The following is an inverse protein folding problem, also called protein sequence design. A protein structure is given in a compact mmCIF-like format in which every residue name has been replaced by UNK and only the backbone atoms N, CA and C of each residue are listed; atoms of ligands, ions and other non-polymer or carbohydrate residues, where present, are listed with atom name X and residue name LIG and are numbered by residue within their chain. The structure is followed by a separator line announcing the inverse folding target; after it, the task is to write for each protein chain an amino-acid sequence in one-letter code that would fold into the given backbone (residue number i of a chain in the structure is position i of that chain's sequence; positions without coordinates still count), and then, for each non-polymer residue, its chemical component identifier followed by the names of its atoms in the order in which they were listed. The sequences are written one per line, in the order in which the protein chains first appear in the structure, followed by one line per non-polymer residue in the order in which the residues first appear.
data_IF_376398263918
#
_entry.id   IF_376398263918
#
_cell.length_a   1.000
_cell.length_b   1.000
_cell.length_c   1.000
_cell.angle_alpha   90.00
_cell.angle_beta   90.00
_cell.angle_gamma   90.00
#
_symmetry.space_group_name_H-M   'P 1'
#
loop_
_entity.id
_entity.type
_entity.pdbx_description
1 polymer ?
#
# COMPACT_ATOMS: atom_id res chain seq x y z
N UNK A 1 11.74 74.54 20.07
CA UNK A 1 13.11 73.72 19.98
C UNK A 1 11.71 72.44 19.53
N UNK A 2 12.10 73.50 17.69
CA UNK A 2 13.15 72.90 16.29
C UNK A 2 11.64 71.30 16.44
N UNK A 3 10.57 71.48 15.68
CA UNK A 3 10.17 70.19 14.84
C UNK A 3 11.10 70.21 13.67
N UNK A 4 11.54 69.09 12.92
CA UNK A 4 11.97 68.98 12.18
C UNK A 4 10.98 68.30 11.38
N UNK A 5 11.50 69.11 9.71
CA UNK A 5 10.57 68.69 8.15
C UNK A 5 11.06 67.32 7.95
N UNK A 6 10.29 66.73 7.18
CA UNK A 6 9.99 65.50 6.63
C UNK A 6 9.40 66.12 5.28
N UNK A 7 10.46 65.42 4.19
CA UNK A 7 10.32 66.15 2.53
C UNK A 7 9.20 65.11 2.27
N UNK A 8 8.33 65.29 1.38
CA UNK A 8 7.19 65.03 0.76
C UNK A 8 8.03 64.62 -0.84
N UNK A 9 7.91 63.35 -0.97
CA UNK A 9 8.44 62.63 -2.40
C UNK A 9 6.82 62.23 -3.16
N UNK A 10 7.01 62.94 -4.22
CA UNK A 10 6.65 63.20 -5.94
C UNK A 10 5.77 62.04 -6.24
N UNK A 11 4.72 62.41 -6.48
CA UNK A 11 3.80 61.37 -7.21
C UNK A 11 3.87 61.27 -8.85
N UNK A 12 4.38 60.06 -9.59
CA UNK A 12 4.39 59.89 -11.08
C UNK A 12 3.26 59.41 -11.25
N UNK A 13 2.47 59.89 -12.22
CA UNK A 13 1.37 59.50 -12.70
C UNK A 13 1.74 58.16 -13.69
N UNK A 14 1.60 57.27 -13.73
CA UNK A 14 1.21 55.96 -14.44
C UNK A 14 -0.13 56.01 -15.79
N UNK A 15 0.43 56.62 -16.34
CA UNK A 15 -0.71 56.02 -18.00
C UNK A 15 -1.06 54.86 -18.22
N UNK A 16 -2.89 54.80 -18.43
CA UNK A 16 -3.13 53.41 -18.75
C UNK A 16 -2.79 52.84 -19.94
N UNK A 17 -2.51 51.63 -19.95
CA UNK A 17 -2.26 50.37 -21.12
C UNK A 17 -2.97 50.24 -21.05
N UNK A 18 -3.90 50.10 -21.91
CA UNK A 18 -5.35 49.24 -21.97
C UNK A 18 -4.63 48.09 -23.03
N UNK A 19 -4.49 46.50 -22.44
CA UNK A 19 -3.91 45.61 -22.89
C UNK A 19 -5.13 44.43 -23.68
N UNK A 20 -4.94 45.08 -24.84
CA UNK A 20 -6.09 44.06 -25.64
C UNK A 20 -6.67 42.66 -25.39
N UNK A 21 -7.62 41.82 -25.75
CA UNK A 21 -8.02 40.44 -25.20
C UNK A 21 -7.14 39.85 -26.56
N UNK A 22 -5.82 38.96 -26.63
CA UNK A 22 -5.32 38.54 -27.03
C UNK A 22 -6.01 36.96 -26.42
N UNK A 23 -5.94 36.43 -27.53
CA UNK A 23 -6.25 34.85 -27.29
C UNK A 23 -5.74 33.76 -26.25
N UNK A 24 -6.43 33.56 -25.85
CA UNK A 24 -6.40 32.52 -24.30
C UNK A 24 -5.64 30.90 -25.92
N UNK A 25 -4.88 30.75 -25.45
CA UNK A 25 -4.34 29.85 -26.12
C UNK A 25 -5.27 28.16 -25.93
N UNK A 26 -6.01 27.77 -26.73
CA UNK A 26 -6.19 26.45 -26.47
C UNK A 26 -5.34 25.13 -26.13
N UNK A 27 -4.91 25.48 -24.44
CA UNK A 27 -3.81 24.21 -24.23
C UNK A 27 -4.52 22.63 -24.65
N UNK A 28 -3.39 22.23 -25.58
CA UNK A 28 -3.22 20.79 -26.24
C UNK A 28 -3.37 19.91 -24.91
N UNK A 29 -4.28 19.12 -24.91
CA UNK A 29 -4.56 18.27 -23.83
C UNK A 29 -3.04 18.10 -23.18
N UNK A 30 -3.10 18.50 -21.98
CA UNK A 30 -2.21 18.17 -20.68
C UNK A 30 -2.26 16.11 -20.39
N UNK A 31 -1.75 15.71 -20.91
CA UNK A 31 -1.51 14.31 -20.74
C UNK A 31 -1.52 13.91 -19.08
N UNK A 32 -2.60 13.93 -18.82
CA UNK A 32 -2.28 14.13 -17.14
C UNK A 32 -2.06 12.73 -16.67
N UNK A 33 -0.81 12.59 -16.20
CA UNK A 33 0.14 12.14 -15.30
C UNK A 33 -0.86 11.47 -14.67
N UNK A 34 -1.72 9.70 -14.92
CA UNK A 34 -2.27 9.12 -14.66
C UNK A 34 -1.82 8.42 -13.15
N UNK A 35 -2.76 8.74 -12.28
CA UNK A 35 -2.15 8.49 -10.79
C UNK A 35 -2.00 7.13 -10.27
N UNK A 36 -1.00 7.02 -9.43
CA UNK A 36 -0.50 5.68 -9.29
C UNK A 36 -0.74 5.41 -7.68
N UNK A 37 -1.02 4.34 -7.45
CA UNK A 37 -1.04 4.11 -5.88
C UNK A 37 -0.83 2.96 -5.11
N UNK A 38 0.34 2.91 -4.83
CA UNK A 38 1.14 1.47 -4.44
C UNK A 38 0.31 1.24 -2.87
N UNK A 39 0.85 0.11 -2.85
CA UNK A 39 -0.41 -0.93 -1.71
C UNK A 39 0.97 -2.09 -1.66
N UNK A 40 1.16 -2.25 -0.32
CA UNK A 40 1.61 -4.04 0.18
C UNK A 40 0.47 -4.66 -0.38
N UNK A 41 1.36 -5.88 -0.43
CA UNK A 41 0.45 -7.58 -0.73
C UNK A 41 -0.32 -7.50 0.63
N UNK A 42 0.05 -7.59 1.79
CA UNK A 42 -0.57 -7.82 3.20
C UNK A 42 -1.52 -6.33 3.59
N UNK A 43 -1.30 -5.19 3.25
CA UNK A 43 -1.98 -3.93 3.52
C UNK A 43 -3.23 -4.38 2.81
N UNK A 44 -3.06 -4.91 1.25
CA UNK A 44 -4.40 -5.21 0.36
C UNK A 44 -4.91 -6.01 0.61
N UNK A 45 -4.60 -7.19 1.04
CA UNK A 45 -5.33 -8.48 1.98
C UNK A 45 -6.06 -7.74 2.74
N UNK A 46 -5.48 -7.70 4.04
CA UNK A 46 -6.03 -6.91 5.10
C UNK A 46 -6.95 -5.81 4.92
N UNK A 47 -6.52 -5.37 4.12
CA UNK A 47 -8.04 -4.29 3.74
C UNK A 47 -9.14 -4.40 3.09
N UNK A 48 -9.14 -5.16 2.13
CA UNK A 48 -10.48 -6.26 1.70
C UNK A 48 -10.72 -7.21 1.94
N UNK A 49 -10.02 -8.25 2.90
CA UNK A 49 -10.73 -9.08 3.56
C UNK A 49 -10.85 -9.14 5.05
N UNK A 50 -11.25 -7.69 5.39
CA UNK A 50 -11.45 -7.48 6.83
C UNK A 50 -12.34 -7.53 6.87
N UNK A 51 -12.72 -8.61 8.36
CA UNK A 51 -14.01 -9.20 8.45
C UNK A 51 -14.31 -9.49 10.01
N UNK A 52 -15.29 -9.88 10.52
CA UNK A 52 -15.91 -9.36 12.11
C UNK A 52 -15.74 -7.77 12.69
N UNK A 53 -15.86 -7.84 14.53
CA UNK A 53 -16.07 -7.23 15.10
C UNK A 53 -14.46 -5.75 14.87
N UNK A 54 -15.03 -5.02 15.71
CA UNK A 54 -13.78 -3.85 16.44
C UNK A 54 -13.13 -5.19 17.08
N UNK A 55 -12.14 -5.26 17.25
CA UNK A 55 -10.88 -6.22 18.05
C UNK A 55 -10.09 -4.68 18.58
N UNK A 56 -10.31 -4.72 20.12
CA UNK A 56 -9.50 -3.75 20.79
C UNK A 56 -8.38 -4.71 21.90
N UNK A 57 -8.51 -5.63 21.40
CA UNK A 57 -8.04 -6.98 22.65
C UNK A 57 -6.41 -6.79 22.20
N UNK A 58 -5.64 -6.34 21.06
CA UNK A 58 -4.71 -6.11 20.22
C UNK A 58 -3.58 -4.84 21.09
N UNK A 59 -3.77 -5.87 22.24
CA UNK A 59 -2.46 -4.97 23.02
C UNK A 59 -0.97 -4.69 22.06
N UNK A 60 -0.11 -3.45 22.46
CA UNK A 60 0.82 -3.16 21.83
C UNK A 60 1.77 -4.09 21.98
N UNK A 61 1.69 -4.10 20.19
CA UNK A 61 2.70 -5.01 19.51
C UNK A 61 3.80 -5.67 20.11
N UNK A 62 3.74 -6.87 20.67
CA UNK A 62 5.06 -7.60 21.77
C UNK A 62 6.33 -7.02 20.76
N UNK A 63 7.38 -6.69 20.80
CA UNK A 63 8.14 -6.20 20.68
C UNK A 63 9.12 -7.98 20.38
N UNK A 64 8.63 -8.46 21.53
CA UNK A 64 9.81 -10.36 22.03
C UNK A 64 9.24 -10.88 21.21
N UNK A 65 7.78 -10.84 20.60
CA UNK A 65 7.15 -11.55 19.74
C UNK A 65 7.45 -11.63 18.07
N UNK A 66 7.84 -10.32 17.94
CA UNK A 66 8.64 -9.92 16.81
C UNK A 66 9.74 -10.42 16.32
N UNK A 67 10.08 -10.18 17.44
CA UNK A 67 11.86 -10.81 17.52
C UNK A 67 12.34 -12.08 16.91
N UNK A 68 11.23 -12.77 18.06
CA UNK A 68 11.29 -13.93 18.23
C UNK A 68 10.90 -14.41 16.76
N UNK A 69 9.73 -14.42 16.33
CA UNK A 69 9.32 -14.56 15.11
C UNK A 69 10.02 -14.33 14.43
N UNK A 70 11.18 -13.47 14.07
CA UNK A 70 11.87 -12.89 12.95
C UNK A 70 13.28 -13.96 13.04
N UNK A 71 13.66 -14.39 14.09
CA UNK A 71 14.58 -15.30 14.53
C UNK A 71 14.66 -16.81 13.98
N UNK A 72 13.13 -17.07 13.79
CA UNK A 72 12.51 -18.24 14.03
C UNK A 72 12.18 -18.32 12.50
N UNK A 73 11.56 -17.25 11.59
CA UNK A 73 11.46 -17.02 10.18
C UNK A 73 13.03 -17.57 9.56
N UNK A 74 14.10 -16.78 9.51
CA UNK A 74 15.48 -17.04 9.30
C UNK A 74 15.92 -18.54 9.59
N UNK A 75 15.23 -18.78 10.71
CA UNK A 75 15.80 -20.25 11.48
C UNK A 75 15.62 -21.47 9.98
N UNK A 76 13.85 -21.52 9.55
CA UNK A 76 13.30 -22.11 8.77
C UNK A 76 13.66 -21.86 7.15
N UNK A 77 13.40 -20.52 6.84
CA UNK A 77 14.38 -20.59 5.70
C UNK A 77 15.93 -21.45 5.51
N UNK A 78 16.70 -21.02 6.29
CA UNK A 78 18.29 -21.67 6.72
C UNK A 78 17.84 -23.33 6.74
N UNK A 79 17.08 -23.76 7.04
CA UNK A 79 16.80 -25.11 7.34
C UNK A 79 15.97 -25.61 6.05
N UNK A 80 15.60 -24.86 4.97
CA UNK A 80 15.23 -25.48 3.79
C UNK A 80 16.36 -25.39 2.53
N UNK A 81 16.17 -26.87 1.76
CA UNK A 81 17.11 -27.20 0.74
C UNK A 81 17.48 -25.87 -0.25
N UNK A 82 18.47 -26.58 -0.98
CA UNK A 82 19.23 -25.04 -1.98
C UNK A 82 18.20 -24.53 -3.09
N UNK A 83 17.06 -25.57 -3.07
CA UNK A 83 15.75 -24.69 -3.88
C UNK A 83 15.65 -23.76 -3.45
N UNK A 84 15.36 -23.47 -1.98
CA UNK A 84 14.69 -22.36 -1.31
C UNK A 84 15.29 -20.90 -1.34
N UNK A 85 14.50 -20.03 -1.75
CA UNK A 85 14.41 -18.82 -2.28
C UNK A 85 14.05 -17.91 -1.55
N UNK A 86 15.16 -17.37 -0.31
CA UNK A 86 14.09 -16.82 0.78
C UNK A 86 13.72 -14.94 0.32
N UNK A 87 12.83 -15.37 0.62
CA UNK A 87 12.46 -12.92 0.90
C UNK A 87 12.58 -12.88 -0.58
N UNK A 88 11.81 -13.19 -1.28
CA UNK A 88 11.77 -12.63 -2.73
C UNK A 88 10.62 -11.84 -3.04
N UNK A 89 11.33 -10.31 -3.27
CA UNK A 89 10.21 -9.41 -3.93
C UNK A 89 9.34 -9.59 -5.03
N UNK A 90 8.54 -9.30 -5.28
CA UNK A 90 7.49 -9.23 -5.82
C UNK A 90 6.94 -8.20 -6.26
N UNK A 91 6.44 -7.66 -7.39
CA UNK A 91 5.31 -6.52 -7.74
C UNK A 91 4.95 -6.81 -9.27
N UNK A 92 3.44 -6.34 -9.24
CA UNK A 92 2.83 -6.34 -10.36
C UNK A 92 1.61 -5.07 -10.28
N UNK A 93 1.95 -3.88 -11.86
CA UNK A 93 1.37 -2.92 -12.04
C UNK A 93 0.14 -3.32 -12.71
N UNK A 94 -1.29 -3.03 -11.88
CA UNK A 94 -2.51 -3.23 -12.88
C UNK A 94 -3.19 -1.89 -12.84
N UNK A 95 -3.38 -2.10 -14.44
CA UNK A 95 -3.62 -0.67 -14.78
C UNK A 95 -5.34 -0.31 -15.20
N UNK A 96 -5.88 0.71 -14.96
CA UNK A 96 -7.53 0.91 -14.85
C UNK A 96 -7.51 2.32 -15.12
N UNK A 97 -8.91 3.31 -15.95
CA UNK A 97 -8.61 3.72 -16.83
C UNK A 97 -8.38 5.48 -16.05
N UNK A 98 -8.58 5.27 -14.90
CA UNK A 98 -8.33 6.23 -14.07
C UNK A 98 -7.32 6.41 -13.01
N UNK A 99 -6.76 5.20 -12.52
CA UNK A 99 -5.33 5.18 -12.15
C UNK A 99 -4.71 3.36 -12.52
N UNK A 100 -3.50 3.68 -11.99
CA UNK A 100 -2.46 2.44 -12.25
C UNK A 100 -2.65 2.02 -10.36
N UNK A 101 -2.55 1.12 -9.85
CA UNK A 101 -2.48 0.27 -8.69
C UNK A 101 -0.69 -0.70 -8.59
N UNK A 102 -0.07 -0.46 -8.16
CA UNK A 102 0.73 -0.74 -8.06
C UNK A 102 0.87 -1.88 -6.59
N UNK A 103 1.32 -2.98 -6.73
CA UNK A 103 1.08 -4.00 -5.80
C UNK A 103 1.93 -4.52 -5.81
N UNK A 104 2.92 -4.89 -4.32
CA UNK A 104 4.41 -5.26 -4.12
C UNK A 104 4.73 -5.74 -2.65
N UNK A 105 5.09 -6.58 -2.56
CA UNK A 105 5.89 -7.10 -1.37
C UNK A 105 7.04 -7.91 -1.56
N UNK A 106 7.06 -8.58 -0.82
CA UNK A 106 8.21 -9.84 -0.19
C UNK A 106 7.66 -11.23 0.14
N UNK A 107 7.52 -12.42 -0.47
CA UNK A 107 7.64 -13.54 -0.36
C UNK A 107 8.42 -14.42 0.24
N UNK A 108 7.98 -14.79 1.65
CA UNK A 108 9.19 -15.35 3.17
C UNK A 108 10.02 -16.67 1.97
N UNK A 109 9.50 -17.33 1.48
CA UNK A 109 10.27 -18.14 0.14
C UNK A 109 9.65 -18.54 -0.81
N UNK A 110 10.07 -19.38 -1.88
CA UNK A 110 9.81 -19.53 -3.04
C UNK A 110 10.70 -20.68 -3.34
N UNK A 111 9.97 -22.05 -4.10
CA UNK A 111 10.78 -23.23 -3.75
C UNK A 111 10.12 -23.89 -4.77
N UNK A 112 11.16 -25.31 -5.19
CA UNK A 112 10.49 -26.24 -6.12
C UNK A 112 10.45 -27.72 -5.43
N UNK A 113 9.77 -28.06 -5.45
CA UNK A 113 9.39 -29.94 -4.99
C UNK A 113 8.71 -30.74 -6.15
N UNK A 114 9.67 -31.68 -6.74
CA UNK A 114 9.00 -32.75 -8.22
C UNK A 114 8.67 -31.72 -8.88
N UNK A 115 9.14 -30.99 -9.35
CA UNK A 115 8.91 -29.80 -10.92
C UNK A 115 7.54 -29.18 -10.37
N UNK A 116 7.21 -28.52 -9.16
CA UNK A 116 5.80 -27.98 -8.50
C UNK A 116 6.77 -26.92 -8.16
N UNK A 117 6.68 -25.39 -8.30
CA UNK A 117 6.85 -24.43 -7.50
C UNK A 117 5.71 -24.33 -6.33
N UNK A 118 6.58 -23.68 -5.31
CA UNK A 118 5.30 -23.56 -4.10
C UNK A 118 6.00 -21.92 -3.37
N UNK A 119 4.73 -21.29 -3.21
CA UNK A 119 5.39 -20.05 -2.62
C UNK A 119 5.17 -20.41 -1.10
N UNK A 120 5.90 -20.04 -0.21
CA UNK A 120 5.95 -20.10 1.21
C UNK A 120 5.58 -18.64 1.84
N UNK A 121 4.44 -19.19 2.74
CA UNK A 121 4.33 -17.73 3.88
C UNK A 121 4.81 -18.24 4.84
N UNK A 122 5.19 -17.69 6.22
CA UNK A 122 5.51 -18.35 7.47
C UNK A 122 4.99 -17.50 8.54
N UNK A 123 3.93 -17.64 9.60
CA UNK A 123 3.66 -17.35 10.40
C UNK A 123 4.18 -18.02 11.67
N UNK A 124 4.93 -17.02 12.85
CA UNK A 124 4.50 -17.40 14.21
C UNK A 124 3.67 -17.15 15.03
N UNK A 125 3.09 -18.27 15.80
CA UNK A 125 1.80 -17.91 16.61
C UNK A 125 2.07 -18.48 18.12
N UNK A 126 1.54 -17.74 19.33
CA UNK A 126 1.40 -18.41 20.34
C UNK A 126 0.19 -19.67 20.58
N UNK A 127 -0.83 -19.73 19.63
CA UNK A 127 -1.42 -20.28 19.36
C UNK A 127 -0.69 -22.28 19.18
N UNK A 128 -1.76 -23.27 19.36
CA UNK A 128 -0.98 -24.58 19.17
C UNK A 128 -1.18 -25.11 17.79
N UNK A 129 -0.21 -24.89 16.68
CA UNK A 129 -0.64 -24.95 15.57
C UNK A 129 -1.19 -26.49 14.99
N UNK A 130 -0.70 -27.59 15.72
CA UNK A 130 -1.46 -28.57 15.63
C UNK A 130 -2.87 -28.87 15.55
N UNK A 131 -3.97 -28.00 16.41
CA UNK A 131 -4.64 -27.89 16.41
C UNK A 131 -5.49 -26.68 15.14
N UNK A 132 -5.04 -26.46 14.31
CA UNK A 132 -5.49 -25.52 12.83
C UNK A 132 -6.04 -26.75 12.29
N UNK A 133 -7.15 -26.39 11.90
CA UNK A 133 -8.16 -27.60 10.90
C UNK A 133 -7.73 -26.68 9.37
N UNK A 134 -7.77 -25.48 9.26
CA UNK A 134 -7.67 -24.61 7.95
C UNK A 134 -6.90 -23.23 8.34
N UNK A 135 -5.77 -22.96 7.15
CA UNK A 135 -5.03 -21.29 7.20
C UNK A 135 -5.78 -20.04 7.69
N UNK A 136 -5.29 -19.58 8.20
CA UNK A 136 -5.77 -18.17 8.53
C UNK A 136 -5.98 -17.59 6.90
N UNK A 137 -7.33 -16.94 6.78
CA UNK A 137 -7.79 -16.76 5.30
C UNK A 137 -6.98 -15.57 4.70
N UNK A 138 -6.29 -14.31 5.85
CA UNK A 138 -5.48 -13.07 5.17
C UNK A 138 -4.46 -14.15 4.86
N UNK A 139 -3.78 -14.82 5.41
CA UNK A 139 -2.45 -15.32 5.14
C UNK A 139 -2.46 -16.01 3.73
N UNK A 140 -3.72 -17.07 3.73
CA UNK A 140 -3.68 -17.66 2.72
C UNK A 140 -4.07 -16.40 1.87
N UNK A 141 -4.34 -15.91 1.54
CA UNK A 141 -4.85 -14.55 0.78
C UNK A 141 -2.97 -13.73 0.36
N UNK A 142 -2.39 -13.85 1.16
CA UNK A 142 -0.81 -13.14 1.16
C UNK A 142 -0.54 -14.09 0.14
N UNK A 143 -0.46 -15.23 0.56
CA UNK A 143 0.77 -16.43 -0.42
C UNK A 143 -0.10 -16.59 -1.79
N UNK A 144 -1.62 -16.48 -1.74
CA UNK A 144 -2.20 -16.11 -3.28
C UNK A 144 -1.74 -15.03 -3.80
N UNK A 145 -1.17 -14.17 -3.50
CA UNK A 145 -1.19 -13.16 -4.10
C UNK A 145 0.27 -12.88 -4.75
N UNK A 146 1.18 -13.57 -4.02
CA UNK A 146 2.60 -13.45 -4.25
C UNK A 146 3.11 -15.14 -5.75
N UNK A 147 1.83 -16.00 -5.06
CA UNK A 147 2.25 -16.79 -6.19
C UNK A 147 1.65 -16.76 -7.45
N UNK A 148 -0.12 -15.34 -7.72
CA UNK A 148 -0.39 -15.25 -8.76
C UNK A 148 1.18 -14.26 -9.74
N UNK A 149 1.57 -13.08 -8.67
CA UNK A 149 2.53 -12.12 -9.19
C UNK A 149 3.93 -13.16 -9.51
N UNK A 150 4.22 -14.10 -8.98
CA UNK A 150 5.14 -15.06 -9.22
C UNK A 150 4.89 -16.21 -10.57
N UNK A 151 3.60 -16.79 -10.60
CA UNK A 151 3.44 -17.45 -11.91
C UNK A 151 3.23 -16.59 -13.06
N UNK A 152 2.50 -15.62 -12.86
CA UNK A 152 2.58 -14.92 -14.15
C UNK A 152 3.97 -13.63 -14.64
N UNK A 153 4.45 -13.99 -13.89
CA UNK A 153 6.05 -13.64 -14.43
C UNK A 153 7.01 -14.66 -14.89
N UNK A 154 6.53 -15.83 -14.90
CA UNK A 154 7.51 -16.82 -15.02
C UNK A 154 6.25 -17.68 -16.07
N UNK A 155 5.59 -17.17 -16.50
CA UNK A 155 4.44 -18.35 -17.10
C UNK A 155 3.86 -19.50 -17.00
N UNK A 156 4.03 -19.58 -15.57
CA UNK A 156 3.34 -20.99 -14.59
C UNK A 156 2.58 -21.06 -15.34
N UNK A 157 1.50 -22.25 -15.75
CA UNK A 157 0.23 -23.11 -15.73
C UNK A 157 -0.63 -23.44 -14.16
N UNK A 158 0.38 -23.47 -13.27
CA UNK A 158 0.06 -23.88 -12.60
C UNK A 158 1.43 -23.50 -10.79
N UNK A 159 0.79 -22.85 -10.23
CA UNK A 159 1.48 -22.84 -8.43
C UNK A 159 1.10 -23.38 -7.66
N UNK A 160 1.92 -23.86 -6.39
CA UNK A 160 0.89 -24.12 -4.85
C UNK A 160 1.61 -23.00 -3.58
N UNK A 161 0.52 -22.64 -3.09
CA UNK A 161 1.01 -22.74 -1.95
C UNK A 161 1.63 -23.15 -0.53
N UNK A 162 1.96 -22.42 0.31
CA UNK A 162 2.24 -23.19 1.22
C UNK A 162 2.47 -22.44 2.65
N UNK A 163 1.22 -22.65 3.64
CA UNK A 163 1.56 -21.73 4.59
C UNK A 163 2.17 -22.33 5.69
N UNK A 164 3.59 -22.01 6.46
CA UNK A 164 4.21 -22.62 7.30
C UNK A 164 3.69 -21.84 8.80
N UNK A 165 3.22 -22.42 9.78
CA UNK A 165 2.69 -21.95 11.17
C UNK A 165 3.83 -22.29 11.93
N UNK A 166 4.30 -21.55 12.66
CA UNK A 166 5.86 -21.93 13.73
C UNK A 166 5.66 -21.60 15.24
N UNK A 167 5.21 -22.59 16.22
CA UNK A 167 4.79 -21.90 17.73
C UNK A 167 5.92 -21.44 18.08
N UNK A 168 6.07 -19.94 18.49
CA UNK A 168 6.64 -19.45 19.49
C UNK A 168 7.95 -19.66 20.20
N UNK A 169 7.48 -20.82 21.32
CA UNK A 169 7.82 -21.47 21.89
C UNK A 169 8.59 -23.03 22.12
N UNK A 170 7.50 -23.54 21.07
CA UNK A 170 8.02 -24.83 21.14
C UNK A 170 8.61 -25.44 19.81
N UNK A 171 8.48 -24.26 18.69
CA UNK A 171 8.94 -24.27 17.63
C UNK A 171 8.17 -25.82 16.47
N UNK A 172 7.10 -26.23 17.13
CA UNK A 172 6.31 -27.03 16.40
C UNK A 172 5.66 -26.46 15.14
N UNK A 173 5.49 -27.13 13.91
CA UNK A 173 5.44 -26.93 12.95
C UNK A 173 3.67 -27.57 11.92
N UNK A 174 3.26 -26.47 11.30
CA UNK A 174 2.00 -27.14 10.84
C UNK A 174 1.76 -26.62 9.64
N UNK A 175 2.07 -26.91 8.36
CA UNK A 175 2.32 -26.85 6.93
C UNK A 175 0.75 -27.07 6.26
N UNK A 176 0.24 -26.35 5.74
CA UNK A 176 -1.18 -26.00 4.84
C UNK A 176 -0.31 -25.89 3.27
N UNK A 177 -1.05 -26.98 2.21
CA UNK A 177 -0.60 -26.64 0.93
C UNK A 177 -1.55 -27.02 0.27
N UNK A 178 -1.60 -25.68 -1.12
CA UNK A 178 -2.70 -25.89 -1.82
C UNK A 178 -2.21 -25.67 -3.25
N UNK A 179 -2.97 -26.49 -4.03
CA UNK A 179 -2.71 -25.92 -5.65
C UNK A 179 -3.67 -25.29 -6.47
N UNK A 180 -3.34 -24.27 -7.18
CA UNK A 180 -3.93 -23.29 -8.09
C UNK A 180 -3.50 -23.38 -9.85
N UNK A 181 -4.64 -23.61 -10.43
CA UNK A 181 -4.06 -22.66 -12.02
C UNK A 181 -3.84 -21.34 -11.91
N UNK A 182 -2.79 -20.83 -12.72
CA UNK A 182 -2.81 -19.30 -13.32
C UNK A 182 -3.66 -19.05 -13.52
N UNK A 183 -5.18 -19.26 -14.47
CA UNK A 183 -6.03 -18.88 -14.58
C UNK A 183 -7.13 -18.61 -13.30
N UNK A 184 -7.12 -19.64 -12.23
CA UNK A 184 -7.88 -19.29 -11.14
C UNK A 184 -7.01 -18.08 -9.96
N UNK A 185 -6.01 -18.02 -9.69
CA UNK A 185 -4.87 -17.23 -9.72
C UNK A 185 -5.77 -15.27 -10.27
N UNK A 186 -5.71 -15.59 -11.20
CA UNK A 186 -5.69 -14.70 -12.34
C UNK A 186 -6.87 -13.82 -12.01
N UNK A 187 -7.99 -14.81 -11.94
CA UNK A 187 -9.68 -14.03 -11.93
C UNK A 187 -9.60 -14.03 -9.94
N UNK A 188 -9.06 -14.70 -9.03
CA UNK A 188 -8.88 -13.77 -8.00
C UNK A 188 -8.51 -12.95 -7.59
N UNK A 189 -7.22 -12.66 -8.00
CA UNK A 189 -6.33 -11.55 -7.74
C UNK A 189 -6.92 -10.27 -8.77
N UNK A 190 -7.56 -10.57 -9.78
CA UNK A 190 -8.64 -9.32 -10.53
C UNK A 190 -9.26 -8.81 -9.41
N UNK A 191 -10.18 -9.89 -9.11
CA UNK A 191 -11.39 -9.31 -8.15
C UNK A 191 -10.92 -9.16 -6.56
N UNK A 192 -10.17 -8.79 -6.13
CA UNK A 192 -9.15 -8.64 -5.25
C UNK A 192 -9.12 -7.27 -5.61
N UNK A 193 -7.99 -6.67 -6.55
CA UNK A 193 -7.36 -5.46 -7.22
C UNK A 193 -8.80 -4.83 -7.49
N UNK A 194 -9.75 -5.42 -8.23
CA UNK A 194 -10.80 -4.56 -8.86
C UNK A 194 -11.66 -3.79 -7.62
N UNK A 195 -11.98 -4.60 -6.14
CA UNK A 195 -12.36 -4.02 -5.04
C UNK A 195 -11.42 -2.54 -4.82
N UNK A 196 -10.38 -2.87 -4.60
CA UNK A 196 -9.30 -1.57 -4.03
C UNK A 196 -9.33 -0.50 -4.98
N UNK A 197 -9.32 -0.89 -6.06
CA UNK A 197 -9.76 -0.28 -6.94
C UNK A 197 -11.21 0.99 -6.94
N UNK A 198 -11.92 0.51 -7.20
CA UNK A 198 -13.28 1.18 -6.71
C UNK A 198 -13.37 1.64 -5.55
N UNK A 199 -12.25 1.33 -4.18
CA UNK A 199 -12.41 2.11 -3.27
C UNK A 199 -11.71 2.88 -3.39
N UNK A 200 -10.30 3.65 -4.09
CA UNK A 200 -9.54 4.05 -4.55
C UNK A 200 -9.89 5.34 -5.21
N UNK A 201 -10.55 5.00 -6.19
CA UNK A 201 -11.45 6.11 -7.01
C UNK A 201 -12.49 6.65 -6.57
N UNK A 202 -12.92 6.25 -6.00
CA UNK A 202 -14.33 6.89 -4.84
C UNK A 202 -13.69 7.90 -3.42
N UNK A 203 -12.60 7.53 -2.94
CA UNK A 203 -11.16 8.26 -2.81
C UNK A 203 -11.38 9.50 -3.15
N UNK A 204 -10.44 9.29 -4.12
CA UNK A 204 -10.10 10.43 -4.84
C UNK A 204 -10.96 11.17 -5.32
N UNK A 205 -12.05 11.05 -5.39
CA UNK A 205 -13.05 11.73 -6.47
C UNK A 205 -13.46 12.75 -4.64
N UNK A 206 -14.00 12.19 -3.54
CA UNK A 206 -13.81 12.49 -2.52
C UNK A 206 -12.95 13.72 -1.81
N UNK A 207 -11.48 13.40 -1.84
CA UNK A 207 -10.39 14.06 -1.82
C UNK A 207 -10.54 15.29 -2.55
N UNK A 208 -10.92 14.89 -4.03
CA UNK A 208 -10.80 16.74 -5.23
C UNK A 208 -12.27 17.46 -4.65
N UNK A 209 -13.52 16.36 -3.93
CA UNK A 209 -14.77 17.68 -3.61
C UNK A 209 -14.55 18.02 -2.38
N UNK A 210 -14.07 17.33 -2.00
CA UNK A 210 -13.45 18.30 0.14
C UNK A 210 -13.05 19.16 -0.41
N UNK A 211 -11.74 18.71 -0.98
CA UNK A 211 -10.69 20.18 -1.26
C UNK A 211 -11.31 21.30 -2.17
N UNK A 212 -12.05 20.89 -2.90
CA UNK A 212 -12.81 22.28 -3.73
C UNK A 212 -13.61 22.72 -2.82
N UNK A 213 -14.40 22.15 -1.59
CA UNK A 213 -15.09 22.77 -1.21
C UNK A 213 -14.32 23.22 0.42
N UNK A 214 -13.20 23.33 0.84
CA UNK A 214 -12.49 23.70 1.53
C UNK A 214 -11.57 24.97 0.91
N UNK A 215 -11.67 25.02 -0.36
CA UNK A 215 -10.72 26.08 -0.93
C UNK A 215 -11.15 27.47 -0.89
N UNK A 216 -13.02 28.12 -0.84
CA UNK A 216 -13.04 29.44 -0.25
C UNK A 216 -13.09 29.23 1.18
N UNK A 217 -12.75 28.60 1.91
CA UNK A 217 -12.78 28.68 3.54
C UNK A 217 -11.39 29.65 4.15
N UNK A 218 -12.11 30.96 4.52
CA UNK A 218 -11.41 31.60 4.98
C UNK A 218 -11.15 31.39 6.50
N UNK A 219 -10.07 31.59 7.11
CA UNK A 219 -9.51 31.51 8.56
C UNK A 219 -10.55 32.94 9.62
N UNK A 220 -11.40 32.95 10.03
CA UNK A 220 -12.78 34.24 10.61
C UNK A 220 -11.57 34.75 11.81
N UNK A 221 -10.82 34.72 11.88
CA UNK A 221 -9.33 35.16 13.09
C UNK A 221 -8.66 35.83 12.71
N UNK A 222 -7.45 36.39 12.80
CA UNK A 222 -6.20 36.75 12.56
C UNK A 222 -5.22 36.13 12.99
N UNK A 223 -4.14 35.21 12.20
CA UNK A 223 -3.26 34.23 12.70
C UNK A 223 -2.68 34.85 14.25
N UNK A 224 -2.29 34.19 15.24
CA UNK A 224 -0.88 34.61 15.69
C UNK A 224 0.14 34.30 15.73
N UNK A 225 1.19 34.90 16.37
CA UNK A 225 2.11 34.67 15.84
C UNK A 225 2.46 33.03 15.55
N UNK A 226 3.64 32.79 14.58
CA UNK A 226 3.99 31.69 14.93
C UNK A 226 2.83 30.24 14.12
N UNK A 227 1.68 30.69 14.54
CA UNK A 227 0.16 30.19 13.61
C UNK A 227 0.56 29.52 12.10
N UNK A 228 0.79 30.62 11.05
CA UNK A 228 1.40 30.12 9.96
C UNK A 228 2.38 29.53 9.92
N UNK A 229 3.39 29.41 10.53
CA UNK A 229 4.89 28.34 10.51
C UNK A 229 4.33 26.81 10.63
N UNK A 230 3.34 26.80 11.74
CA UNK A 230 3.28 25.66 11.86
C UNK A 230 2.03 25.18 10.92
N UNK A 231 1.24 25.74 10.63
CA UNK A 231 0.24 25.29 9.18
C UNK A 231 1.61 24.79 8.10
N UNK A 232 1.87 25.45 7.76
CA UNK A 232 2.95 25.32 6.64
C UNK A 232 3.62 24.45 6.84
N UNK A 233 4.21 24.09 8.19
CA UNK A 233 5.11 22.94 7.97
C UNK A 233 4.52 21.19 8.29
N UNK A 234 3.02 21.20 8.31
CA UNK A 234 2.19 20.09 8.41
C UNK A 234 1.54 20.03 6.73
N UNK A 235 1.51 20.94 6.04
CA UNK A 235 1.34 20.74 4.95
C UNK A 235 2.15 20.78 3.67
#
# INVERSE_FOLDING_TARGET
MEIADIPQANRREQTGNVVSQGDIPETAGADMEKQQVRISVRNLVEFILRSGDLDNSRGTTDKEAMLKGGRLHRKLQKGMGGDYQAEVSLKRKSEYEDLDILVEGRADGIFSEDGEFFVDEIKGTYGNPELMEIPVPVHRAQAMCYAYIYAEQNGLESISIQMTYIHLDTEVIRRFREKFTGEQLEKWYGDLTDRYHKWQSRRFEWEKERNASMAGLEFPFPYREGQREIVSSVY
#
